data_IF_714185182297
#
_entry.id   IF_714185182297
#
_cell.length_a   1.000
_cell.length_b   1.000
_cell.length_c   1.000
_cell.angle_alpha   90.00
_cell.angle_beta   90.00
_cell.angle_gamma   90.00
#
_symmetry.space_group_name_H-M   'P 1'
#
loop_
_entity.id
_entity.type
_entity.pdbx_description
1 polymer ?
#
# COMPACT_ATOMS: atom_id res chain seq x y z
N UNK A 1 -4.71 -21.53 18.79
CA UNK A 1 -4.90 -20.35 18.90
C UNK A 1 -5.82 -19.42 17.69
N UNK A 2 -7.25 -18.63 17.47
CA UNK A 2 -7.49 -18.19 15.78
C UNK A 2 -6.03 -16.80 15.78
N UNK A 3 -6.07 -16.97 14.50
CA UNK A 3 -5.34 -15.23 13.72
C UNK A 3 -6.19 -14.14 14.14
N UNK A 4 -7.84 -14.22 14.56
CA UNK A 4 -8.72 -13.12 14.53
C UNK A 4 -8.71 -12.86 15.83
N UNK A 5 -7.89 -13.46 17.09
CA UNK A 5 -7.96 -12.72 18.09
C UNK A 5 -6.51 -12.53 19.09
N UNK A 6 -6.07 -11.66 19.49
CA UNK A 6 -5.02 -11.00 20.61
C UNK A 6 -4.80 -12.62 21.64
N UNK A 7 -3.87 -12.76 21.80
CA UNK A 7 -3.43 -13.40 22.72
C UNK A 7 -3.56 -12.52 24.38
N UNK A 8 -4.14 -12.93 24.80
CA UNK A 8 -3.90 -12.48 26.77
C UNK A 8 -3.80 -13.42 27.61
N UNK A 9 -3.28 -12.40 28.72
CA UNK A 9 -3.12 -13.23 30.14
C UNK A 9 -3.56 -12.57 30.98
N UNK A 10 -3.99 -13.28 32.02
CA UNK A 10 -5.22 -12.75 33.23
C UNK A 10 -4.18 -12.99 34.08
N UNK A 11 -3.73 -11.99 34.57
CA UNK A 11 -2.67 -11.48 35.75
C UNK A 11 -3.48 -11.26 36.93
N UNK A 12 -3.42 -11.91 38.06
CA UNK A 12 -4.08 -11.54 39.34
C UNK A 12 -3.08 -10.67 40.14
N UNK A 13 -3.65 -9.68 40.77
CA UNK A 13 -3.33 -8.49 41.77
C UNK A 13 -2.15 -7.98 41.13
N UNK A 14 -2.43 -8.06 40.10
CA UNK A 14 -0.65 -6.85 39.46
C UNK A 14 -0.37 -5.75 39.41
N UNK A 15 -1.69 -4.87 39.83
CA UNK A 15 -1.84 -3.54 39.98
C UNK A 15 -1.94 -2.78 40.81
N UNK A 16 -1.45 -2.10 41.90
CA UNK A 16 -1.55 -1.41 42.90
C UNK A 16 -2.18 -0.37 43.00
N UNK A 17 -3.17 0.36 43.20
CA UNK A 17 -3.71 1.70 42.93
C UNK A 17 -4.13 2.23 43.99
N UNK A 18 -3.17 3.26 44.45
CA UNK A 18 -3.58 4.15 45.51
C UNK A 18 -3.83 5.64 45.02
N UNK A 19 -4.90 6.33 45.08
CA UNK A 19 -5.59 7.32 44.97
C UNK A 19 -7.18 7.56 45.43
N UNK A 20 -7.86 8.82 45.75
CA UNK A 20 -8.74 9.35 46.43
C UNK A 20 -9.66 7.92 46.03
N UNK A 21 -10.08 7.44 45.40
CA UNK A 21 -11.36 6.15 44.76
C UNK A 21 -10.76 5.05 45.34
N UNK A 22 -9.45 4.41 45.19
CA UNK A 22 -8.59 3.49 45.64
C UNK A 22 -7.85 3.28 46.59
N UNK A 23 -7.84 2.93 48.14
CA UNK A 23 -7.15 3.10 49.22
C UNK A 23 -6.20 2.22 48.96
N UNK A 24 -4.89 2.24 48.62
CA UNK A 24 -3.87 0.95 48.38
C UNK A 24 -4.24 -0.46 48.11
N UNK A 25 -5.12 -0.58 47.37
CA UNK A 25 -5.73 -1.51 46.36
C UNK A 25 -5.19 -2.59 45.52
N UNK A 26 -5.15 -3.82 45.37
CA UNK A 26 -4.65 -4.77 44.42
C UNK A 26 -5.65 -4.89 43.12
N UNK A 27 -5.82 -4.91 41.96
CA UNK A 27 -6.13 -5.18 41.10
C UNK A 27 -5.67 -5.73 39.94
N UNK A 28 -6.45 -7.17 39.09
CA UNK A 28 -6.03 -7.62 38.39
C UNK A 28 -5.73 -6.93 36.96
N UNK A 29 -4.83 -7.83 36.20
CA UNK A 29 -4.90 -6.77 34.78
C UNK A 29 -4.82 -7.69 33.84
N UNK A 30 -5.30 -7.36 32.63
CA UNK A 30 -5.41 -7.98 31.79
C UNK A 30 -4.14 -7.53 30.49
N UNK A 31 -3.23 -8.73 30.42
CA UNK A 31 -1.88 -8.14 29.53
C UNK A 31 -2.86 -8.37 27.99
N UNK A 32 -2.71 -8.08 26.99
CA UNK A 32 -2.91 -8.33 25.60
C UNK A 32 -1.48 -8.23 24.98
N UNK A 33 -1.55 -8.74 23.71
CA UNK A 33 -0.30 -8.40 22.36
C UNK A 33 -1.10 -7.45 22.00
N UNK A 34 0.53 -6.60 21.85
CA UNK A 34 0.41 -5.29 20.99
C UNK A 34 -0.21 -6.02 19.90
N UNK A 35 -1.74 -5.11 19.27
CA UNK A 35 -1.63 -5.69 17.42
C UNK A 35 -1.23 -4.21 17.15
N UNK A 36 -0.12 -4.26 15.61
CA UNK A 36 0.08 -3.44 14.86
C UNK A 36 -0.60 -3.36 14.02
N UNK A 37 -0.84 -2.19 13.04
CA UNK A 37 -1.97 -2.18 11.77
C UNK A 37 -2.94 -0.63 12.17
N UNK A 38 -3.64 -0.95 11.32
CA UNK A 38 -4.88 0.32 11.50
C UNK A 38 -6.24 -0.35 11.25
N UNK A 39 -6.82 0.92 12.11
CA UNK A 39 -8.47 0.38 12.48
C UNK A 39 -9.24 0.07 10.99
N UNK A 40 -10.13 -0.62 10.89
CA UNK A 40 -10.91 -0.88 9.28
C UNK A 40 -11.18 0.72 8.82
N UNK A 41 -12.31 1.24 9.77
CA UNK A 41 -12.34 2.63 8.57
C UNK A 41 -11.25 3.67 8.28
N UNK A 42 -9.95 3.56 8.64
CA UNK A 42 -8.73 4.33 8.26
C UNK A 42 -8.27 3.37 7.03
N UNK A 43 -8.24 2.15 7.18
CA UNK A 43 -7.90 0.87 5.95
C UNK A 43 -8.73 1.23 4.78
N UNK A 44 -9.88 1.10 4.73
CA UNK A 44 -10.53 1.48 3.70
C UNK A 44 -10.46 2.83 3.35
N UNK A 45 -10.43 3.52 4.13
CA UNK A 45 -10.01 5.49 3.22
C UNK A 45 -8.68 5.32 2.66
N UNK A 46 -7.56 5.22 3.02
CA UNK A 46 -6.69 4.47 2.90
C UNK A 46 -6.23 3.69 1.43
N UNK A 47 -7.47 3.02 0.61
CA UNK A 47 -7.39 2.25 -0.13
C UNK A 47 -8.17 2.36 -0.83
N UNK A 48 -9.40 3.48 -0.76
CA UNK A 48 -10.51 3.82 -1.88
C UNK A 48 -10.53 3.60 -2.68
N UNK A 49 -9.16 3.90 -3.93
CA UNK A 49 -8.80 3.99 -5.20
C UNK A 49 -8.40 2.54 -5.15
N UNK A 50 -8.37 2.06 -4.41
CA UNK A 50 -7.61 0.39 -4.87
C UNK A 50 -8.80 -0.68 -4.67
N UNK A 51 -9.01 -1.12 -5.68
CA UNK A 51 -10.44 -2.19 -5.81
C UNK A 51 -10.06 -3.37 -5.37
N UNK A 52 -8.79 -3.75 -5.23
CA UNK A 52 -8.24 -5.24 -5.13
C UNK A 52 -8.48 -5.09 -3.54
N UNK A 53 -7.76 -4.63 -2.98
CA UNK A 53 -7.20 -4.51 -1.55
C UNK A 53 -8.70 -4.58 -1.03
N UNK A 54 -9.70 -3.43 -1.10
CA UNK A 54 -11.19 -3.32 -0.64
C UNK A 54 -11.91 -4.86 -0.65
N UNK A 55 -11.90 -5.55 -2.33
CA UNK A 55 -12.55 -6.93 -1.94
C UNK A 55 -11.76 -7.85 -1.83
N UNK A 56 -10.36 -8.09 -1.20
CA UNK A 56 -9.78 -8.92 -0.51
C UNK A 56 -10.05 -8.27 0.58
N UNK A 57 -10.11 -7.12 1.15
CA UNK A 57 -10.59 -6.55 2.51
C UNK A 57 -11.94 -7.60 3.19
N UNK A 58 -13.32 -7.04 2.33
CA UNK A 58 -14.51 -8.28 2.33
C UNK A 58 -14.16 -9.37 2.51
N UNK A 59 -13.64 -9.72 1.88
CA UNK A 59 -13.48 -11.33 1.74
C UNK A 59 -12.48 -11.50 2.70
N UNK A 60 -11.52 -11.00 3.85
CA UNK A 60 -11.01 -11.49 4.97
C UNK A 60 -12.08 -11.14 6.36
N UNK A 61 -12.97 -10.05 5.94
CA UNK A 61 -14.69 -9.83 6.97
C UNK A 61 -14.89 -10.82 6.58
N UNK A 62 -15.48 -11.91 5.88
CA UNK A 62 -15.93 -12.59 5.84
C UNK A 62 -15.47 -14.19 6.28
N UNK A 63 -14.63 -13.99 5.92
CA UNK A 63 -13.67 -15.60 7.00
C UNK A 63 -13.87 -15.08 8.25
N UNK A 64 -14.02 -14.18 8.70
CA UNK A 64 -14.14 -13.49 10.37
C UNK A 64 -15.21 -13.94 10.67
N UNK A 65 -16.14 -13.84 10.25
CA UNK A 65 -17.83 -13.70 10.08
C UNK A 65 -18.14 -15.39 10.25
N UNK A 66 -17.86 -15.91 8.75
CA UNK A 66 -17.57 -17.58 9.18
C UNK A 66 -17.03 -18.31 10.02
N UNK A 67 -15.90 -17.60 10.35
CA UNK A 67 -15.11 -18.34 11.75
C UNK A 67 -16.16 -18.09 13.41
N UNK A 68 -16.52 -16.82 13.07
CA UNK A 68 -17.10 -16.05 14.69
C UNK A 68 -18.45 -16.89 14.98
N UNK A 69 -19.43 -16.25 13.98
CA UNK A 69 -20.91 -16.84 13.91
C UNK A 69 -21.31 -18.51 14.54
N UNK A 70 -20.73 -19.65 14.61
CA UNK A 70 -21.18 -20.91 15.13
C UNK A 70 -19.86 -21.19 16.09
N UNK A 71 -19.83 -19.58 17.20
CA UNK A 71 -18.60 -19.85 18.46
C UNK A 71 -19.39 -19.88 19.51
N UNK A 72 -19.27 -20.20 20.80
CA UNK A 72 -20.08 -19.94 21.80
C UNK A 72 -19.85 -18.97 22.66
N UNK A 73 -19.17 -18.05 21.73
CA UNK A 73 -19.11 -16.74 22.65
C UNK A 73 -19.60 -15.57 21.02
N UNK A 74 -19.73 -14.16 21.63
CA UNK A 74 -19.61 -13.05 21.02
C UNK A 74 -18.67 -11.80 21.43
N UNK A 75 -17.93 -10.74 20.51
CA UNK A 75 -17.26 -9.48 20.54
C UNK A 75 -18.02 -8.99 21.44
N UNK A 76 -19.64 -8.74 21.05
CA UNK A 76 -20.33 -7.81 21.81
C UNK A 76 -20.47 -6.18 21.32
N UNK A 77 -18.95 -5.89 20.97
CA UNK A 77 -18.88 -4.17 20.20
C UNK A 77 -18.38 -4.87 18.86
N UNK A 78 -18.55 -5.31 18.10
CA UNK A 78 -18.50 -5.27 16.64
C UNK A 78 -18.68 -3.91 15.74
N UNK A 79 -17.28 -2.65 15.74
CA UNK A 79 -17.68 -1.66 14.91
C UNK A 79 -16.24 -1.61 14.62
N UNK A 80 -16.13 -0.80 13.53
CA UNK A 80 -14.30 -0.04 12.59
C UNK A 80 -13.47 -0.14 13.70
N UNK A 81 -13.72 0.52 14.65
CA UNK A 81 -12.54 0.71 15.69
C UNK A 81 -12.04 -0.48 16.25
N UNK A 82 -12.75 -1.12 16.62
CA UNK A 82 -12.60 -2.64 17.48
C UNK A 82 -11.57 -3.94 16.14
N UNK A 83 -11.63 -3.86 14.84
CA UNK A 83 -11.46 -4.01 14.13
C UNK A 83 -9.89 -3.90 13.43
N UNK A 84 -8.51 -4.64 13.77
CA UNK A 84 -7.84 -3.85 13.27
C UNK A 84 -7.29 -4.58 11.86
N UNK A 85 -6.99 -3.87 11.06
CA UNK A 85 -6.09 -4.51 9.30
C UNK A 85 -4.67 -4.35 9.59
N UNK A 86 -4.10 -5.72 9.47
CA UNK A 86 -2.39 -5.58 9.59
C UNK A 86 -2.10 -4.98 8.33
N UNK A 87 -0.79 -4.92 8.06
CA UNK A 87 0.04 -4.67 6.83
C UNK A 87 -0.14 -5.61 5.56
N UNK A 88 -0.14 -7.16 6.44
CA UNK A 88 -0.25 -8.28 5.28
C UNK A 88 -2.40 -8.09 5.12
N UNK A 89 -2.80 -7.66 5.24
CA UNK A 89 -4.24 -7.73 5.39
C UNK A 89 -5.18 -8.55 5.97
N UNK A 90 -4.26 -9.18 7.04
CA UNK A 90 -4.79 -9.84 7.91
C UNK A 90 -5.90 -9.21 8.93
N UNK A 91 -7.23 -9.20 9.62
CA UNK A 91 -8.01 -9.15 10.86
C UNK A 91 -7.60 -9.42 12.10
N UNK A 92 -7.91 -8.54 12.60
CA UNK A 92 -7.54 -9.11 14.30
C UNK A 92 -8.41 -8.51 15.17
N UNK A 93 -9.12 -8.73 16.04
CA UNK A 93 -10.67 -8.05 17.20
C UNK A 93 -9.41 -7.76 18.51
N UNK A 94 -10.37 -6.54 18.89
CA UNK A 94 -9.64 -6.05 19.70
C UNK A 94 -10.96 -5.36 20.47
N UNK A 95 -10.44 -5.02 21.67
CA UNK A 95 -11.51 -4.38 22.96
C UNK A 95 -12.57 -5.36 23.09
N UNK A 96 -12.33 -6.18 23.61
CA UNK A 96 -13.15 -7.11 24.21
C UNK A 96 -13.85 -7.11 25.86
N UNK A 97 -13.88 -5.91 26.05
CA UNK A 97 -14.83 -5.31 27.44
C UNK A 97 -16.64 -5.69 27.47
N UNK A 98 -17.15 -5.76 25.81
CA UNK A 98 -18.37 -6.11 25.35
C UNK A 98 -18.73 -7.47 25.00
N UNK A 99 -17.59 -8.42 25.59
CA UNK A 99 -17.71 -9.84 24.84
C UNK A 99 -18.95 -10.88 26.10
N UNK A 100 -19.27 -11.43 24.94
CA UNK A 100 -20.37 -12.65 25.84
C UNK A 100 -19.60 -14.24 25.86
N UNK A 101 -19.42 -14.82 27.03
CA UNK A 101 -18.91 -15.97 26.97
C UNK A 101 -20.15 -16.89 27.29
N UNK A 102 -19.72 -18.12 27.60
CA UNK A 102 -20.98 -19.32 28.32
C UNK A 102 -21.19 -19.23 29.45
N UNK A 103 -19.85 -18.80 29.87
CA UNK A 103 -19.93 -18.73 31.91
C UNK A 103 -20.76 -17.40 32.22
N UNK A 104 -20.79 -16.65 30.84
CA UNK A 104 -22.14 -15.09 31.22
C UNK A 104 -23.70 -15.54 31.18
N UNK A 105 -23.85 -16.71 30.47
CA UNK A 105 -25.44 -16.73 30.53
C UNK A 105 -26.30 -16.75 31.61
N UNK A 106 -27.26 -15.88 31.03
CA UNK A 106 -28.39 -15.33 32.35
C UNK A 106 -27.84 -14.01 32.81
N UNK A 107 -26.88 -13.66 32.47
CA UNK A 107 -26.11 -12.23 33.05
C UNK A 107 -26.81 -11.16 32.36
N UNK A 108 -26.96 -9.75 32.53
CA UNK A 108 -26.70 -8.57 31.66
C UNK A 108 -25.67 -7.88 30.97
N UNK A 109 -25.71 -7.46 29.54
CA UNK A 109 -24.59 -6.84 28.73
C UNK A 109 -24.31 -5.92 29.50
N UNK A 110 -22.67 -5.42 29.81
CA UNK A 110 -22.45 -4.47 30.74
C UNK A 110 -22.60 -3.24 30.13
N UNK A 111 -22.00 -3.70 28.45
CA UNK A 111 -22.24 -2.82 27.32
C UNK A 111 -23.03 -3.06 26.01
N UNK A 112 -23.67 -1.71 25.48
CA UNK A 112 -24.60 -1.91 24.40
C UNK A 112 -23.65 -1.68 22.74
N UNK A 113 -22.55 -1.53 22.92
CA UNK A 113 -21.86 -1.09 21.92
C UNK A 113 -22.54 -0.10 20.92
N UNK A 114 -21.66 -0.10 19.97
CA UNK A 114 -22.74 1.40 19.27
C UNK A 114 -23.69 1.03 18.38
N UNK A 115 -24.22 2.16 18.87
CA UNK A 115 -25.53 1.88 17.80
C UNK A 115 -26.02 1.84 16.29
N UNK A 116 -24.74 2.64 15.57
CA UNK A 116 -24.76 2.11 14.12
C UNK A 116 -23.88 0.89 13.97
N UNK A 117 -23.76 -0.12 14.56
CA UNK A 117 -23.71 -1.21 14.57
C UNK A 117 -23.93 -2.49 15.26
N UNK A 118 -25.08 -2.01 16.14
CA UNK A 118 -25.88 -2.88 17.02
C UNK A 118 -27.29 -3.10 16.48
N UNK A 119 -28.11 -4.11 16.63
CA UNK A 119 -29.18 -4.48 16.09
C UNK A 119 -30.34 -3.41 16.92
N UNK A 120 -30.98 -2.67 15.95
CA UNK A 120 -31.46 -1.74 16.94
C UNK A 120 -33.01 -1.76 18.17
N UNK A 121 -33.21 -3.35 18.16
CA UNK A 121 -33.93 -4.23 19.14
C UNK A 121 -32.85 -4.66 20.53
N UNK A 122 -31.86 -4.45 20.08
CA UNK A 122 -31.11 -4.51 21.39
C UNK A 122 -31.31 -4.43 22.73
N UNK A 123 -31.04 -4.86 23.69
CA UNK A 123 -31.51 -4.47 25.68
C UNK A 123 -29.97 -5.33 25.94
N UNK A 124 -29.71 -4.88 27.27
CA UNK A 124 -29.08 -4.79 27.95
C UNK A 124 -29.50 -6.70 28.56
N UNK A 125 -30.66 -7.15 27.96
CA UNK A 125 -31.05 -8.91 28.80
C UNK A 125 -30.86 -9.39 27.22
N UNK A 126 -30.69 -8.80 26.07
CA UNK A 126 -29.86 -9.56 24.99
C UNK A 126 -28.36 -9.82 25.06
N UNK A 127 -27.75 -10.89 25.59
CA UNK A 127 -26.79 -11.10 26.01
C UNK A 127 -26.61 -12.45 25.86
N UNK A 128 -25.93 -12.88 24.69
CA UNK A 128 -25.86 -14.26 23.94
C UNK A 128 -25.16 -14.25 23.02
N UNK A 129 -24.50 -15.32 22.22
CA UNK A 129 -23.74 -15.72 21.20
C UNK A 129 -23.90 -15.08 20.25
N UNK A 130 -25.43 -14.33 19.86
CA UNK A 130 -25.76 -14.02 18.60
C UNK A 130 -25.79 -12.96 18.47
N UNK A 131 -25.00 -12.24 19.49
CA UNK A 131 -25.47 -10.53 19.66
C UNK A 131 -24.50 -10.04 18.69
N UNK A 132 -23.37 -10.56 18.21
CA UNK A 132 -22.83 -9.92 16.66
C UNK A 132 -23.13 -10.38 15.34
N UNK A 133 -24.19 -11.42 15.56
CA UNK A 133 -24.75 -11.54 13.85
C UNK A 133 -25.31 -10.79 12.81
N UNK A 134 -25.55 -9.58 13.23
CA UNK A 134 -26.01 -8.25 13.08
C UNK A 134 -25.40 -7.43 12.80
N UNK A 135 -24.36 -6.98 13.93
CA UNK A 135 -23.01 -6.16 13.42
C UNK A 135 -22.72 -6.86 12.22
N UNK A 136 -21.83 -8.22 12.28
CA UNK A 136 -21.21 -9.44 11.38
C UNK A 136 -21.99 -8.92 9.28
N UNK A 137 -23.47 -8.91 9.43
CA UNK A 137 -24.02 -8.77 8.40
C UNK A 137 -23.98 -7.35 7.57
N UNK A 138 -24.07 -6.56 8.73
CA UNK A 138 -23.91 -5.04 8.16
C UNK A 138 -22.80 -4.57 8.12
N UNK A 139 -21.78 -4.81 8.49
CA UNK A 139 -20.22 -4.25 8.35
C UNK A 139 -20.19 -5.05 6.83
N UNK A 140 -20.25 -6.37 6.75
CA UNK A 140 -19.85 -7.19 5.62
C UNK A 140 -20.50 -6.90 3.73
N UNK A 141 -21.74 -6.61 4.63
CA UNK A 141 -22.57 -5.62 3.86
C UNK A 141 -22.30 -4.47 3.07
N UNK A 142 -21.64 -3.85 3.98
CA UNK A 142 -20.88 -1.96 3.61
C UNK A 142 -19.58 -2.53 3.25
N UNK A 143 -19.09 -3.47 3.04
CA UNK A 143 -17.35 -3.45 2.91
C UNK A 143 -17.61 -4.10 1.62
N UNK A 144 -18.31 -4.65 1.53
CA UNK A 144 -18.98 -5.06 -0.45
C UNK A 144 -19.29 -4.41 -0.96
N UNK A 145 -19.83 -3.45 -0.74
CA UNK A 145 -20.52 -2.30 -1.44
C UNK A 145 -19.37 -1.03 -1.42
N UNK A 146 -18.60 -0.97 -0.58
CA UNK A 146 -17.83 0.18 -0.60
C UNK A 146 -16.69 -0.72 -2.03
N UNK A 147 -16.38 -2.15 -2.00
CA UNK A 147 -15.51 -2.49 -2.88
C UNK A 147 -15.92 -2.48 -4.10
N UNK A 148 -17.34 -2.49 -4.28
CA UNK A 148 -18.14 -2.34 -5.77
C UNK A 148 -18.46 -0.43 -6.60
N UNK A 149 -18.44 0.11 -5.12
CA UNK A 149 -18.75 1.70 -5.17
C UNK A 149 -18.41 2.86 -3.99
N UNK A 150 -17.08 2.41 -3.95
CA UNK A 150 -16.44 3.49 -3.27
C UNK A 150 -16.92 4.81 -2.90
N UNK A 151 -17.67 5.58 -4.07
CA UNK A 151 -18.14 6.79 -3.78
C UNK A 151 -19.19 6.83 -2.63
N UNK A 152 -19.79 5.83 -2.98
CA UNK A 152 -21.10 5.44 -1.51
C UNK A 152 -20.63 5.82 -0.10
N UNK A 153 -19.42 5.59 0.28
CA UNK A 153 -18.37 5.84 1.51
C UNK A 153 -18.38 7.23 1.71
N UNK A 154 -18.04 8.22 0.73
CA UNK A 154 -18.45 9.61 0.64
C UNK A 154 -19.93 9.96 0.99
N UNK A 155 -20.65 9.73 0.13
CA UNK A 155 -22.18 10.02 0.24
C UNK A 155 -23.09 9.51 1.61
N UNK A 156 -23.12 8.46 2.40
CA UNK A 156 -23.76 7.84 3.06
C UNK A 156 -22.42 7.47 4.55
N UNK A 157 -21.07 7.24 4.49
CA UNK A 157 -20.55 7.08 5.61
C UNK A 157 -19.97 8.34 6.41
N UNK A 158 -19.74 8.07 7.53
CA UNK A 158 -19.30 9.76 8.59
C UNK A 158 -17.74 9.13 9.26
N UNK A 159 -17.68 9.76 10.30
CA UNK A 159 -16.08 9.42 10.81
C UNK A 159 -16.02 7.99 11.60
N UNK A 160 -17.23 7.57 12.04
CA UNK A 160 -17.56 6.37 13.21
C UNK A 160 -18.71 5.24 12.60
N UNK A 161 -19.06 5.31 11.24
CA UNK A 161 -20.17 4.58 10.55
C UNK A 161 -19.56 4.48 9.11
N UNK A 162 -19.45 3.24 8.46
CA UNK A 162 -19.32 2.42 7.31
C UNK A 162 -20.55 3.47 6.44
N UNK A 163 -21.51 2.27 6.08
CA UNK A 163 -22.63 3.44 5.74
C UNK A 163 -23.50 2.90 5.93
N UNK A 164 -24.34 2.63 6.95
CA UNK A 164 -25.83 2.51 7.80
C UNK A 164 -25.58 3.58 8.72
N UNK A 165 -26.99 3.57 9.41
CA UNK A 165 -26.88 4.15 10.73
C UNK A 165 -28.10 3.82 11.25
N UNK A 166 -28.04 3.74 12.48
CA UNK A 166 -29.24 3.68 14.05
C UNK A 166 -30.52 3.76 12.89
N UNK A 167 -30.73 5.20 12.28
CA UNK A 167 -31.77 5.58 11.75
C UNK A 167 -32.15 4.62 10.47
N UNK A 168 -31.76 4.26 9.88
CA UNK A 168 -31.73 3.46 8.40
C UNK A 168 -31.89 2.32 9.45
N UNK A 169 -32.20 1.61 9.85
CA UNK A 169 -31.89 0.24 10.29
C UNK A 169 -33.99 0.66 10.79
N UNK A 170 -33.92 1.66 11.49
CA UNK A 170 -35.39 1.80 12.54
C UNK A 170 -36.22 1.94 10.80
N UNK A 171 -35.75 2.74 10.17
CA UNK A 171 -36.87 2.81 8.69
C UNK A 171 -36.46 2.38 7.70
N UNK A 172 -36.22 1.15 7.74
CA UNK A 172 -35.42 0.46 6.74
C UNK A 172 -36.01 0.42 5.07
N UNK A 173 -37.73 0.61 5.35
CA UNK A 173 -38.09 0.76 4.00
C UNK A 173 -38.22 2.38 3.24
N UNK A 174 -38.01 2.61 3.90
CA UNK A 174 -37.89 4.45 3.60
C UNK A 174 -36.19 4.57 3.28
N UNK A 175 -34.99 3.84 3.81
CA UNK A 175 -33.59 3.95 3.69
C UNK A 175 -33.12 4.19 1.91
N UNK A 176 -32.57 5.38 1.84
CA UNK A 176 -31.92 5.29 1.01
C UNK A 176 -30.72 4.98 0.32
N UNK A 177 -30.06 4.29 0.80
CA UNK A 177 -28.44 3.77 0.93
C UNK A 177 -29.22 2.38 0.03
N UNK A 178 -30.60 2.19 0.81
CA UNK A 178 -30.81 0.61 0.30
C UNK A 178 -31.24 0.34 -1.32
N UNK A 179 -32.48 1.77 -1.29
CA UNK A 179 -32.61 2.07 -2.55
C UNK A 179 -31.55 2.15 -3.89
N UNK A 180 -30.32 2.51 -3.49
CA UNK A 180 -29.40 2.83 -4.24
C UNK A 180 -28.63 1.89 -4.82
N UNK A 181 -28.45 0.60 -3.68
CA UNK A 181 -27.57 -0.47 -3.56
C UNK A 181 -28.22 -1.85 -4.29
N UNK A 182 -29.45 -1.76 -3.97
CA UNK A 182 -30.38 -2.86 -4.45
C UNK A 182 -31.63 -2.69 -5.11
N UNK A 183 -31.98 -3.12 -6.62
CA UNK A 183 -31.15 -4.34 -6.55
C UNK A 183 -29.99 -4.14 -7.40
N UNK A 184 -28.76 -5.26 -7.42
CA UNK A 184 -27.40 -4.88 -8.08
C UNK A 184 -26.76 -5.47 -8.97
N UNK A 185 -26.16 -5.27 -9.57
CA UNK A 185 -25.44 -6.16 -10.67
C UNK A 185 -24.69 -6.77 -10.18
N UNK A 186 -24.24 -7.05 -9.28
CA UNK A 186 -23.42 -7.98 -8.35
C UNK A 186 -24.02 -9.19 -7.14
N UNK A 187 -24.21 -10.38 -7.61
CA UNK A 187 -24.97 -11.54 -6.77
C UNK A 187 -24.46 -11.36 -5.66
N UNK A 188 -23.45 -11.32 -5.02
CA UNK A 188 -23.26 -11.20 -3.86
C UNK A 188 -23.78 -10.16 -3.31
N UNK A 189 -23.48 -8.84 -3.27
CA UNK A 189 -24.54 -7.96 -2.75
C UNK A 189 -25.99 -8.03 -2.57
N UNK A 190 -26.62 -8.72 -3.63
CA UNK A 190 -27.81 -8.79 -3.89
C UNK A 190 -28.11 -10.52 -2.52
N UNK A 191 -27.36 -11.07 -2.03
CA UNK A 191 -27.39 -12.14 -1.61
C UNK A 191 -26.88 -11.31 0.32
N UNK A 192 -25.98 -10.24 0.15
CA UNK A 192 -26.07 -9.90 1.31
C UNK A 192 -27.28 -8.97 2.19
N UNK A 193 -27.49 -7.86 0.91
CA UNK A 193 -28.48 -7.49 1.71
C UNK A 193 -29.59 -8.26 2.07
N UNK A 194 -30.18 -9.49 1.50
CA UNK A 194 -30.90 -10.98 1.54
C UNK A 194 -30.69 -11.27 3.64
N UNK A 195 -29.17 -11.67 4.00
CA UNK A 195 -28.97 -11.71 5.12
C UNK A 195 -29.18 -10.88 5.78
N UNK A 196 -28.72 -9.24 5.78
CA UNK A 196 -28.91 -7.77 6.59
C UNK A 196 -30.16 -7.89 6.96
N UNK A 197 -31.32 -7.93 5.82
CA UNK A 197 -32.74 -7.64 6.22
C UNK A 197 -33.37 -8.75 7.13
N UNK A 198 -32.84 -10.40 6.90
CA UNK A 198 -32.76 -11.06 7.75
C UNK A 198 -32.42 -11.42 9.19
N UNK A 199 -31.29 -10.67 8.82
CA UNK A 199 -30.58 -10.53 10.33
C UNK A 199 -31.46 -9.04 11.26
N UNK A 200 -31.33 -8.49 10.49
CA UNK A 200 -32.27 -7.06 11.11
C UNK A 200 -33.89 -7.58 11.31
N UNK A 201 -34.47 -8.59 10.57
CA UNK A 201 -35.69 -8.82 11.02
C UNK A 201 -35.52 -9.92 12.29
N UNK A 202 -34.98 -10.71 12.60
CA UNK A 202 -35.12 -11.88 13.53
C UNK A 202 -33.80 -11.76 14.18
N UNK A 203 -33.17 -10.80 14.49
CA UNK A 203 -32.08 -10.15 15.63
C UNK A 203 -31.48 -10.93 15.68
N UNK A 204 -31.34 -12.51 15.13
CA UNK A 204 -29.96 -13.37 14.95
C UNK A 204 -30.27 -14.50 13.44
N UNK A 205 -29.04 -15.35 12.80
CA UNK A 205 -28.35 -15.39 11.65
C UNK A 205 -28.47 -17.32 12.05
N UNK A 206 -28.60 -17.78 13.39
CA UNK A 206 -28.71 -18.73 13.93
C UNK A 206 -29.29 -20.60 13.16
N UNK A 207 -30.50 -19.94 12.35
CA UNK A 207 -31.70 -20.75 11.16
C UNK A 207 -31.05 -20.15 9.53
N UNK A 208 -30.10 -19.57 9.82
CA UNK A 208 -29.63 -19.28 7.94
C UNK A 208 -28.41 -20.06 7.69
N UNK A 209 -28.21 -20.28 6.61
CA UNK A 209 -26.88 -21.01 6.44
C UNK A 209 -25.90 -19.85 6.53
N UNK A 210 -24.86 -20.07 7.21
CA UNK A 210 -23.66 -19.15 7.26
C UNK A 210 -22.73 -19.26 6.15
N UNK A 211 -23.04 -19.97 4.83
CA UNK A 211 -22.21 -20.46 3.63
C UNK A 211 -22.57 -18.98 2.90
N UNK A 212 -23.76 -18.38 3.61
CA UNK A 212 -24.29 -17.23 2.56
C UNK A 212 -23.28 -15.82 3.00
N UNK A 213 -22.43 -16.12 3.94
CA UNK A 213 -21.81 -15.37 3.99
C UNK A 213 -20.36 -14.79 2.98
N UNK A 214 -20.43 -16.13 2.45
CA UNK A 214 -18.97 -16.62 1.82
C UNK A 214 -18.89 -16.01 0.67
N UNK A 215 -17.51 -15.38 0.63
CA UNK A 215 -17.07 -14.23 -0.41
C UNK A 215 -16.40 -14.84 -0.95
N UNK A 216 -16.00 -15.04 -2.39
CA UNK A 216 -14.75 -15.58 -2.88
C UNK A 216 -13.98 -14.86 -2.82
N UNK A 217 -12.69 -15.48 -3.02
CA UNK A 217 -11.19 -14.59 -3.25
C UNK A 217 -10.83 -13.65 -4.33
N UNK A 218 -10.95 -12.68 -4.37
CA UNK A 218 -10.50 -11.61 -5.26
C UNK A 218 -8.94 -11.92 -5.87
N UNK A 219 -9.22 -12.18 -7.56
CA UNK A 219 -7.87 -12.41 -7.83
C UNK A 219 -7.13 -11.64 -7.98
N UNK A 220 -5.86 -11.66 -7.52
CA UNK A 220 -4.57 -10.56 -7.60
C UNK A 220 -4.77 -10.32 -8.91
N UNK A 221 -4.46 -9.16 -8.60
CA UNK A 221 -4.83 -8.36 -10.40
C UNK A 221 -3.36 -8.56 -11.43
N UNK A 222 -3.42 -9.39 -12.06
CA UNK A 222 -2.27 -9.91 -13.12
C UNK A 222 -1.31 -8.50 -13.29
N UNK A 223 -0.45 -8.30 -12.62
CA UNK A 223 0.22 -7.30 -13.15
C UNK A 223 0.79 -7.67 -14.38
N UNK A 224 0.23 -7.23 -15.45
CA UNK A 224 0.26 -7.01 -16.86
C UNK A 224 1.75 -6.33 -16.89
N UNK A 225 2.76 -7.61 -17.06
CA UNK A 225 4.43 -6.84 -17.12
C UNK A 225 4.32 -6.63 -18.26
N UNK A 226 3.24 -4.85 -18.70
CA UNK A 226 3.71 -4.60 -20.10
C UNK A 226 5.44 -3.69 -20.35
N UNK A 227 5.91 -4.97 -21.09
CA UNK A 227 7.16 -4.29 -21.39
C UNK A 227 7.33 -2.78 -21.74
N UNK A 228 8.60 -1.87 -21.31
CA UNK A 228 9.07 -0.93 -21.80
C UNK A 228 9.80 -0.82 -23.11
N UNK A 229 9.73 -2.18 -23.86
CA UNK A 229 10.50 -2.31 -25.00
C UNK A 229 9.15 -1.99 -25.38
N UNK A 230 9.66 -1.30 -26.72
CA UNK A 230 8.45 -1.15 -28.00
C UNK A 230 8.69 -2.39 -29.00
N UNK A 231 7.84 -2.72 -29.11
CA UNK A 231 7.58 -3.76 -30.02
C UNK A 231 6.75 -3.56 -31.61
N UNK A 232 6.99 -4.30 -32.57
CA UNK A 232 6.58 -4.14 -34.11
C UNK A 232 4.55 -3.94 -33.96
N UNK A 233 4.34 -4.48 -33.04
CA UNK A 233 2.79 -4.47 -32.63
C UNK A 233 2.32 -3.03 -32.16
N UNK A 234 3.48 -2.78 -31.24
CA UNK A 234 2.94 -1.25 -30.70
C UNK A 234 3.12 -0.14 -31.97
N UNK A 235 4.10 -0.65 -33.07
CA UNK A 235 4.32 0.70 -34.02
C UNK A 235 3.30 0.35 -34.77
N UNK A 236 2.67 -0.74 -35.56
CA UNK A 236 1.92 -0.67 -36.16
C UNK A 236 0.79 0.26 -36.39
N UNK A 237 0.04 0.25 -35.31
CA UNK A 237 -1.07 1.32 -35.57
C UNK A 237 -0.95 2.57 -34.61
N UNK A 238 0.55 2.21 -34.12
CA UNK A 238 0.27 3.68 -33.15
C UNK A 238 -0.04 4.94 -34.02
N UNK A 239 -0.38 5.91 -33.37
CA UNK A 239 -0.08 7.28 -33.28
C UNK A 239 0.62 8.33 -32.93
N UNK A 240 0.44 9.60 -33.75
CA UNK A 240 1.00 10.52 -32.76
C UNK A 240 0.39 12.17 -32.52
N UNK A 241 0.23 12.80 -31.10
CA UNK A 241 -0.37 13.80 -30.78
C UNK A 241 0.18 14.70 -31.78
N UNK A 242 -0.84 16.28 -31.28
CA UNK A 242 -0.29 17.49 -31.96
C UNK A 242 0.94 18.12 -31.33
N UNK A 243 1.63 17.30 -30.47
CA UNK A 243 3.39 17.82 -29.73
C UNK A 243 3.82 16.88 -30.69
N UNK A 244 3.45 15.73 -31.41
CA UNK A 244 4.91 14.87 -31.91
C UNK A 244 5.72 13.64 -30.63
N UNK A 245 4.31 13.62 -29.83
CA UNK A 245 4.59 12.59 -28.81
C UNK A 245 3.82 11.34 -29.74
N UNK A 246 4.47 10.24 -29.61
CA UNK A 246 3.91 8.79 -29.86
C UNK A 246 3.00 7.93 -28.92
N UNK A 247 2.15 7.23 -29.38
CA UNK A 247 1.59 6.14 -28.53
C UNK A 247 1.23 5.03 -29.03
N UNK A 248 1.25 4.14 -28.56
CA UNK A 248 0.49 2.89 -28.89
C UNK A 248 -1.09 2.78 -29.24
N UNK A 249 -1.70 1.92 -30.44
CA UNK A 249 -2.94 1.96 -30.34
C UNK A 249 -4.01 2.28 -29.25
N UNK A 250 -3.63 1.59 -28.03
CA UNK A 250 -4.43 1.74 -26.95
C UNK A 250 -4.42 2.93 -26.29
N UNK A 251 -2.86 3.63 -26.38
CA UNK A 251 -2.69 4.86 -25.55
C UNK A 251 -1.81 4.54 -24.39
N UNK A 252 -1.56 2.60 -23.99
CA UNK A 252 -1.23 2.43 -22.91
C UNK A 252 0.20 3.07 -22.55
N UNK A 253 1.21 2.77 -23.76
CA UNK A 253 2.37 2.94 -24.13
C UNK A 253 2.91 4.66 -24.71
N UNK A 254 3.77 5.47 -24.27
CA UNK A 254 4.17 6.06 -24.56
C UNK A 254 5.68 5.75 -25.19
N UNK A 255 5.91 5.84 -26.99
CA UNK A 255 6.36 4.98 -27.41
C UNK A 255 7.67 6.09 -27.46
N UNK A 256 7.10 7.31 -28.58
CA UNK A 256 8.59 8.00 -28.69
C UNK A 256 8.02 9.77 -28.90
N UNK A 257 9.02 10.26 -28.46
CA UNK A 257 8.95 11.55 -28.88
C UNK A 257 9.59 12.08 -30.14
N UNK A 258 8.94 12.65 -31.31
CA UNK A 258 9.69 12.88 -32.30
C UNK A 258 10.39 14.51 -32.53
N UNK A 259 9.56 15.07 -31.60
CA UNK A 259 9.92 16.99 -31.64
C UNK A 259 10.60 16.91 -30.88
N UNK A 260 12.23 17.41 -31.05
CA UNK A 260 13.10 18.02 -30.70
C UNK A 260 13.27 19.18 -30.02
N UNK A 261 11.93 19.87 -30.72
CA UNK A 261 12.02 21.66 -29.88
C UNK A 261 10.94 21.62 -28.76
N UNK A 262 9.97 20.02 -27.98
CA UNK A 262 9.44 19.93 -27.19
C UNK A 262 9.79 20.90 -25.66
N UNK A 263 9.28 21.87 -25.32
CA UNK A 263 9.75 22.33 -24.43
C UNK A 263 9.33 21.42 -22.78
N UNK A 264 7.82 21.31 -22.82
CA UNK A 264 6.96 21.13 -21.95
C UNK A 264 5.83 20.05 -22.50
N UNK A 265 5.57 18.94 -21.62
CA UNK A 265 4.82 18.56 -22.02
C UNK A 265 3.66 17.31 -21.13
N UNK A 266 2.36 17.13 -21.05
CA UNK A 266 1.74 16.29 -19.89
C UNK A 266 1.37 15.41 -20.36
N UNK A 267 2.25 14.01 -19.86
CA UNK A 267 1.58 12.85 -20.65
C UNK A 267 -0.34 12.40 -20.49
N UNK A 268 -0.64 11.79 -21.50
CA UNK A 268 -1.71 11.69 -21.27
C UNK A 268 -2.23 10.65 -20.48
N UNK A 269 -3.19 10.55 -19.75
CA UNK A 269 -3.75 9.78 -18.52
C UNK A 269 -4.25 8.78 -19.02
N UNK A 270 -4.14 7.83 -18.13
CA UNK A 270 -4.55 6.33 -19.23
C UNK A 270 -3.24 5.39 -19.80
N UNK A 271 -1.92 6.33 -19.71
CA UNK A 271 -0.87 5.57 -20.19
C UNK A 271 0.04 4.73 -19.46
N UNK A 272 -0.02 3.91 -19.52
CA UNK A 272 1.02 2.94 -18.04
C UNK A 272 2.48 2.85 -18.10
N UNK A 273 2.82 3.15 -19.31
CA UNK A 273 4.68 2.68 -19.61
C UNK A 273 5.08 3.62 -20.07
N UNK A 274 6.23 4.36 -19.90
CA UNK A 274 6.55 5.42 -20.24
C UNK A 274 7.95 4.31 -21.39
N UNK A 275 7.96 4.16 -22.69
CA UNK A 275 8.59 3.37 -23.70
C UNK A 275 10.27 3.49 -23.35
N UNK A 276 11.59 2.47 -23.39
CA UNK A 276 12.84 2.54 -23.34
C UNK A 276 12.74 4.11 -24.05
N UNK A 277 13.67 4.80 -24.37
CA UNK A 277 14.16 5.99 -25.12
C UNK A 277 13.29 6.75 -25.49
N UNK A 278 12.09 6.78 -24.54
CA UNK A 278 10.76 8.13 -25.20
C UNK A 278 11.08 9.71 -24.90
N UNK A 279 11.98 10.26 -24.63
CA UNK A 279 11.95 11.45 -24.68
C UNK A 279 13.76 11.37 -24.86
N UNK A 280 14.26 10.28 -25.77
CA UNK A 280 15.52 10.30 -25.97
C UNK A 280 16.19 11.87 -26.65
N UNK A 281 17.18 12.18 -26.11
CA UNK A 281 17.59 13.88 -26.87
C UNK A 281 16.86 14.59 -27.12
N UNK A 282 15.87 14.43 -26.08
CA UNK A 282 15.20 15.77 -26.36
C UNK A 282 15.22 17.03 -25.76
N UNK A 283 16.21 17.76 -25.99
CA UNK A 283 17.23 18.81 -25.16
C UNK A 283 16.67 19.96 -24.51
N UNK A 284 15.70 20.30 -25.25
CA UNK A 284 14.45 21.83 -25.03
C UNK A 284 13.69 21.17 -24.16
N UNK A 285 13.51 20.26 -23.88
CA UNK A 285 12.55 19.49 -22.48
C UNK A 285 13.05 20.13 -20.82
N UNK A 286 11.90 21.06 -20.57
CA UNK A 286 11.96 22.06 -19.43
C UNK A 286 11.28 21.22 -18.57
N UNK A 287 10.27 20.54 -18.62
CA UNK A 287 9.08 20.05 -17.62
C UNK A 287 8.62 18.94 -18.22
N UNK A 288 8.19 17.53 -17.20
CA UNK A 288 7.08 16.74 -17.78
C UNK A 288 6.73 16.49 -16.49
N UNK A 289 5.25 16.09 -16.80
CA UNK A 289 4.04 15.66 -15.98
C UNK A 289 3.57 14.15 -16.24
N UNK A 290 3.81 13.91 -15.30
CA UNK A 290 3.47 11.87 -15.57
C UNK A 290 2.50 12.19 -14.74
N UNK A 291 1.30 11.50 -15.14
CA UNK A 291 0.36 11.17 -14.54
C UNK A 291 0.33 10.00 -13.21
N UNK A 292 -0.74 9.57 -12.59
CA UNK A 292 -0.73 8.55 -11.99
C UNK A 292 -1.24 7.17 -12.42
N UNK A 293 -1.71 7.48 -13.92
CA UNK A 293 -1.51 5.89 -14.68
C UNK A 293 -0.23 5.08 -14.29
N UNK A 294 0.60 5.68 -14.55
CA UNK A 294 1.87 5.57 -15.00
C UNK A 294 2.60 4.65 -14.41
N UNK A 295 3.04 3.03 -14.76
CA UNK A 295 3.29 2.32 -13.47
C UNK A 295 5.11 2.01 -13.53
N UNK A 296 5.50 2.27 -14.88
CA UNK A 296 7.19 1.83 -15.02
C UNK A 296 7.40 3.19 -16.24
N UNK A 297 8.87 3.38 -15.96
CA UNK A 297 9.91 4.32 -16.39
C UNK A 297 10.38 2.99 -17.35
N UNK A 298 11.04 3.32 -18.25
CA UNK A 298 11.50 2.73 -19.24
C UNK A 298 13.16 3.06 -18.95
N UNK A 299 13.91 2.08 -20.28
CA UNK A 299 15.61 2.68 -20.12
C UNK A 299 15.62 3.81 -20.80
N UNK A 300 16.73 4.61 -20.48
CA UNK A 300 17.38 5.64 -21.24
C UNK A 300 16.15 7.27 -21.73
N UNK A 301 15.03 7.05 -20.50
CA UNK A 301 13.50 7.62 -21.25
C UNK A 301 13.85 9.36 -21.22
N UNK A 302 14.57 9.42 -20.33
CA UNK A 302 15.06 11.15 -20.17
C UNK A 302 16.30 11.54 -20.29
N UNK A 303 17.41 10.58 -21.03
CA UNK A 303 18.26 10.84 -21.47
C UNK A 303 19.25 11.67 -22.52
N UNK A 304 20.10 12.64 -22.08
CA UNK A 304 19.95 14.12 -22.51
C UNK A 304 19.19 14.90 -22.73
N UNK A 305 18.41 14.61 -21.87
CA UNK A 305 17.07 16.34 -21.62
C UNK A 305 17.89 16.67 -20.62
N UNK A 306 18.82 18.18 -21.08
CA UNK A 306 19.60 19.04 -20.69
C UNK A 306 18.88 19.74 -20.03
N UNK A 307 17.98 20.49 -20.32
CA UNK A 307 17.08 21.61 -20.13
C UNK A 307 16.24 20.86 -18.65
N UNK A 308 16.18 19.56 -18.81
CA UNK A 308 14.89 19.08 -17.53
C UNK A 308 15.42 19.85 -16.11
N UNK A 309 14.28 20.49 -15.56
CA UNK A 309 14.60 21.06 -14.33
C UNK A 309 14.78 19.82 -13.00
N UNK A 310 12.79 19.70 -13.29
CA UNK A 310 12.36 18.97 -12.38
C UNK A 310 11.42 17.76 -12.81
N UNK A 311 11.46 16.70 -12.11
CA UNK A 311 10.16 15.76 -12.72
C UNK A 311 9.90 15.06 -11.03
N UNK A 312 8.25 15.25 -11.12
CA UNK A 312 7.67 14.65 -10.22
C UNK A 312 7.29 13.28 -10.71
N UNK A 313 7.49 11.95 -9.87
CA UNK A 313 7.55 10.42 -10.56
C UNK A 313 6.11 10.31 -9.64
N UNK A 314 5.13 9.91 -9.74
CA UNK A 314 3.92 9.21 -8.82
C UNK A 314 3.96 8.09 -8.28
N UNK A 315 2.73 7.79 -7.10
CA UNK A 315 3.03 6.80 -6.62
C UNK A 315 3.27 5.47 -7.01
N UNK A 316 2.30 5.78 -8.29
CA UNK A 316 1.62 4.37 -9.15
C UNK A 316 2.87 3.76 -9.95
N UNK A 317 4.46 4.61 -9.69
CA UNK A 317 5.73 3.79 -10.45
C UNK A 317 6.12 3.08 -9.43
N UNK A 318 6.59 2.00 -10.16
CA UNK A 318 7.21 0.90 -9.57
C UNK A 318 8.37 0.63 -9.72
N UNK A 319 9.11 1.28 -10.92
CA UNK A 319 10.49 0.72 -11.75
C UNK A 319 10.98 2.05 -12.66
N UNK A 320 12.02 2.39 -12.28
CA UNK A 320 12.69 3.45 -12.87
C UNK A 320 13.93 2.82 -13.62
N UNK A 321 14.12 2.28 -15.09
CA UNK A 321 15.11 1.65 -15.85
C UNK A 321 16.51 2.04 -16.01
N UNK A 322 17.43 1.85 -16.70
CA UNK A 322 18.42 2.67 -16.52
C UNK A 322 18.85 3.61 -17.60
N UNK A 323 19.71 4.34 -16.82
CA UNK A 323 20.16 5.39 -17.93
C UNK A 323 18.67 6.42 -17.66
N UNK A 324 17.82 6.22 -17.06
CA UNK A 324 16.45 6.97 -17.56
C UNK A 324 16.78 8.49 -17.45
N UNK A 325 17.52 8.74 -16.17
CA UNK A 325 17.56 10.85 -16.31
C UNK A 325 19.06 10.91 -16.79
N UNK A 326 19.90 9.70 -17.22
CA UNK A 326 21.36 10.41 -17.64
C UNK A 326 21.23 11.82 -18.03
N UNK A 327 22.63 12.02 -18.16
CA UNK A 327 22.73 13.51 -18.19
C UNK A 327 21.67 14.57 -18.48
N UNK A 328 20.88 14.39 -17.85
CA UNK A 328 19.84 15.94 -17.25
C UNK A 328 21.07 16.74 -16.59
N UNK A 329 21.31 17.22 -17.69
CA UNK A 329 22.72 18.56 -16.64
C UNK A 329 22.03 20.06 -16.51
N UNK A 330 20.21 20.04 -16.15
CA UNK A 330 19.77 20.86 -15.54
C UNK A 330 19.14 20.21 -14.60
N UNK A 331 18.82 19.29 -14.04
CA UNK A 331 18.04 18.32 -13.02
C UNK A 331 19.00 19.06 -11.56
N UNK A 332 18.10 19.41 -10.75
CA UNK A 332 17.89 20.20 -9.58
C UNK A 332 17.72 19.36 -8.81
N UNK A 333 16.02 18.60 -8.65
CA UNK A 333 15.86 17.91 -7.80
C UNK A 333 14.78 16.68 -8.55
N UNK A 334 14.74 15.39 -7.90
CA UNK A 334 13.68 14.07 -8.15
C UNK A 334 13.04 13.79 -7.06
N UNK A 335 11.72 13.39 -6.79
CA UNK A 335 11.40 12.66 -5.23
C UNK A 335 11.51 11.19 -6.43
N UNK A 336 11.72 9.68 -5.69
CA UNK A 336 11.63 9.14 -5.74
C UNK A 336 9.96 8.62 -4.46
N UNK A 337 9.08 8.44 -4.86
CA UNK A 337 8.25 7.26 -4.10
C UNK A 337 8.51 6.50 -3.79
N UNK A 338 7.31 6.24 -2.49
CA UNK A 338 7.58 4.89 -1.92
C UNK A 338 7.37 3.93 -2.40
N UNK A 339 6.58 3.63 -3.56
CA UNK A 339 6.17 3.06 -4.54
C UNK A 339 6.96 2.48 -5.42
N UNK A 340 8.45 3.13 -5.37
CA UNK A 340 9.18 2.52 -6.61
C UNK A 340 10.37 1.23 -5.34
N UNK A 341 10.09 -0.24 -6.44
CA UNK A 341 10.78 -1.27 -5.75
C UNK A 341 12.19 -1.20 -6.29
N UNK A 342 12.13 -1.01 -7.66
CA UNK A 342 13.30 -1.07 -8.34
C UNK A 342 14.17 0.11 -9.41
N UNK A 343 15.53 0.62 -9.25
CA UNK A 343 16.11 1.56 -9.67
C UNK A 343 17.24 0.57 -10.58
N UNK A 344 17.60 1.53 -11.56
CA UNK A 344 18.13 0.90 -12.80
C UNK A 344 19.67 1.41 -12.79
N UNK A 345 20.77 1.04 -13.44
CA UNK A 345 22.04 1.91 -13.47
C UNK A 345 22.04 2.77 -13.65
N UNK A 346 23.45 3.60 -13.35
CA UNK A 346 23.58 4.79 -13.89
C UNK A 346 22.15 5.89 -14.29
N UNK A 347 20.87 5.93 -13.67
CA UNK A 347 19.93 6.60 -13.52
C UNK A 347 20.23 8.31 -13.50
N UNK A 348 21.20 8.66 -12.46
CA UNK A 348 21.65 10.05 -12.49
C UNK A 348 23.14 10.01 -13.06
N UNK A 349 23.56 9.50 -13.74
CA UNK A 349 24.86 10.17 -14.33
C UNK A 349 24.63 11.30 -15.30
N UNK A 350 25.73 12.19 -14.67
CA UNK A 350 26.06 13.50 -15.30
C UNK A 350 25.13 14.71 -14.72
N UNK A 351 23.80 14.28 -13.64
CA UNK A 351 23.09 15.24 -13.18
C UNK A 351 23.73 15.70 -11.66
N UNK A 352 24.57 16.64 -12.53
CA UNK A 352 25.57 17.58 -11.86
C UNK A 352 24.65 18.73 -10.81
N UNK A 353 23.33 19.59 -11.22
CA UNK A 353 22.61 19.99 -10.18
C UNK A 353 21.96 19.67 -9.11
N UNK A 354 21.87 17.94 -9.32
CA UNK A 354 21.01 17.70 -8.57
C UNK A 354 21.86 17.41 -7.20
N UNK A 355 20.93 17.92 -5.69
CA UNK A 355 21.49 18.49 -4.55
C UNK A 355 21.40 17.05 -3.92
N UNK A 356 20.26 16.64 -3.99
CA UNK A 356 20.17 15.23 -3.08
C UNK A 356 19.15 14.62 -4.13
N UNK A 357 19.64 12.59 -3.48
CA UNK A 357 18.53 11.66 -3.55
C UNK A 357 18.22 11.26 -2.20
N UNK A 358 16.70 10.56 -2.19
CA UNK A 358 16.52 9.70 -1.49
C UNK A 358 16.14 8.47 -2.25
N UNK A 359 16.80 7.14 -0.91
CA UNK A 359 16.39 6.16 -1.71
C UNK A 359 15.15 5.39 -0.70
N UNK A 360 14.00 5.23 -1.06
CA UNK A 360 13.18 5.65 -0.38
C UNK A 360 13.25 3.79 0.43
N UNK A 361 12.30 3.40 1.75
CA UNK A 361 12.35 1.87 2.31
C UNK A 361 11.83 0.89 1.23
N UNK A 362 10.99 1.27 0.14
CA UNK A 362 10.62 0.58 -0.60
C UNK A 362 11.68 -0.36 -1.68
N UNK A 363 12.51 0.71 -2.01
CA UNK A 363 13.51 0.36 -2.81
C UNK A 363 14.22 -1.48 -2.49
N UNK A 364 13.83 -2.31 -3.08
CA UNK A 364 15.06 -3.77 -2.46
C UNK A 364 15.67 -4.20 -3.91
N UNK A 365 15.59 -3.40 -5.15
CA UNK A 365 16.88 -3.42 -5.90
C UNK A 365 17.34 -2.59 -6.85
N UNK A 366 18.61 -2.62 -6.72
CA UNK A 366 19.29 -1.41 -7.72
C UNK A 366 20.50 -2.48 -8.72
N UNK A 367 20.23 -2.34 -9.63
CA UNK A 367 20.79 -2.83 -10.72
C UNK A 367 22.49 -2.70 -10.82
N UNK A 368 22.71 -1.37 -10.79
CA UNK A 368 24.30 -1.06 -10.84
C UNK A 368 24.77 0.19 -9.54
N UNK A 369 25.24 1.28 -10.64
CA UNK A 369 25.60 2.14 -9.87
C UNK A 369 24.76 3.76 -10.06
N UNK A 370 23.86 4.25 -9.53
CA UNK A 370 22.96 4.62 -9.69
C UNK A 370 23.24 6.19 -10.59
N UNK A 371 24.50 6.35 -9.73
CA UNK A 371 25.29 7.80 -9.47
C UNK A 371 26.21 8.07 -9.67
N UNK A 372 26.81 7.34 -11.35
CA UNK A 372 28.08 8.26 -11.64
C UNK A 372 27.83 9.27 -12.19
N UNK A 373 29.30 9.81 -11.65
CA UNK A 373 29.85 11.44 -11.76
C UNK A 373 28.79 12.31 -11.21
N UNK A 374 27.89 11.64 -10.51
CA UNK A 374 26.70 12.57 -9.76
C UNK A 374 27.37 13.19 -8.28
N UNK A 375 26.83 14.23 -8.20
CA UNK A 375 27.66 15.12 -7.37
C UNK A 375 26.64 15.05 -5.58
N UNK A 376 25.34 14.33 -5.97
CA UNK A 376 24.23 14.47 -5.60
C UNK A 376 24.63 13.79 -3.56
N UNK A 377 23.78 14.40 -2.86
CA UNK A 377 24.01 13.86 -1.60
C UNK A 377 23.17 12.79 -1.25
N UNK A 378 23.69 11.01 -1.32
CA UNK A 378 22.66 10.04 -1.37
C UNK A 378 22.12 9.76 0.18
N UNK A 379 20.93 9.88 0.35
CA UNK A 379 20.21 9.04 1.44
C UNK A 379 19.40 8.01 1.88
N UNK A 380 19.83 7.26 2.41
CA UNK A 380 19.19 5.57 2.20
C UNK A 380 18.64 5.65 3.43
N UNK A 381 17.21 5.24 3.31
CA UNK A 381 15.92 4.49 3.81
C UNK A 381 15.87 3.48 4.50
N UNK A 382 16.35 2.62 2.79
CA UNK A 382 15.87 1.12 2.15
C UNK A 382 16.64 0.31 3.67
N UNK A 383 16.79 -0.53 3.90
CA UNK A 383 16.52 -1.87 4.90
C UNK A 383 17.82 -2.67 3.86
N UNK A 384 17.20 -2.73 2.50
CA UNK A 384 17.64 -3.42 1.86
C UNK A 384 19.66 -3.05 1.61
N UNK A 385 20.03 -1.56 1.71
CA UNK A 385 21.22 -0.98 1.80
C UNK A 385 21.90 -0.18 2.48
N UNK A 386 23.12 0.28 2.85
CA UNK A 386 23.88 1.38 3.74
C UNK A 386 24.72 1.80 3.01
N UNK A 387 24.43 3.19 3.80
CA UNK A 387 25.81 4.38 3.33
C UNK A 387 26.74 3.73 4.42
N UNK A 388 27.91 3.15 4.27
CA UNK A 388 29.00 3.51 5.13
C UNK A 388 30.24 4.04 4.84
N UNK A 389 31.44 4.72 5.33
CA UNK A 389 32.04 5.82 5.13
C UNK A 389 31.83 6.61 3.74
N UNK A 390 30.37 6.72 4.18
CA UNK A 390 30.19 7.91 2.32
C UNK A 390 30.08 7.23 1.03
N UNK A 391 30.41 5.71 1.32
CA UNK A 391 29.61 5.06 0.05
C UNK A 391 28.96 3.54 0.01
N UNK A 392 27.83 3.54 -1.08
CA UNK A 392 26.58 2.75 -0.73
C UNK A 392 27.05 1.15 -0.76
N UNK A 393 26.49 0.67 -0.14
CA UNK A 393 26.68 -1.24 -0.27
C UNK A 393 25.60 -1.46 -0.14
N UNK A 394 25.19 -3.20 -0.38
CA UNK A 394 24.17 -4.15 0.62
C UNK A 394 24.37 -3.99 1.94
N UNK A 395 23.30 -4.27 2.80
CA UNK A 395 22.74 -3.91 3.74
C UNK A 395 23.64 -4.90 4.69
N UNK A 396 24.26 -5.87 4.07
CA UNK A 396 25.32 -6.88 4.52
C UNK A 396 26.65 -6.06 4.33
N UNK A 397 26.86 -5.38 3.44
CA UNK A 397 28.39 -4.50 3.12
C UNK A 397 29.11 -5.69 2.49
N UNK A 398 28.85 -6.47 1.76
CA UNK A 398 29.28 -7.32 1.26
C UNK A 398 29.49 -7.07 -0.51
N UNK A 399 28.67 -6.38 -1.21
CA UNK A 399 28.94 -5.61 -2.32
C UNK A 399 28.43 -3.90 -2.32
N UNK A 400 30.29 -3.56 -3.02
CA UNK A 400 29.82 -1.83 -2.92
C UNK A 400 29.36 -1.38 -4.27
N UNK A 401 28.11 -0.50 -4.18
CA UNK A 401 27.77 -0.63 -5.48
C UNK A 401 27.66 0.63 -5.52
N UNK A 402 28.12 1.80 -5.00
CA UNK A 402 28.62 3.40 -5.67
C UNK A 402 29.70 3.85 -4.93
N UNK A 403 30.79 3.66 -5.20
CA UNK A 403 31.58 4.62 -5.02
C UNK A 403 31.33 6.43 -4.94
N UNK A 404 31.39 6.94 -3.59
CA UNK A 404 30.40 7.96 -3.70
C UNK A 404 31.44 9.17 -2.64
N UNK A 405 32.36 9.02 -2.70
CA UNK A 405 33.34 9.56 -1.62
C UNK A 405 34.43 10.25 -2.85
N UNK A 406 34.52 11.42 -2.13
CA UNK A 406 35.39 12.36 -3.40
C UNK A 406 37.48 12.37 -2.73
N UNK A 407 37.60 11.03 -1.72
CA UNK A 407 38.71 11.12 -1.71
C UNK A 407 39.77 10.61 -2.77
N UNK A 408 41.89 10.51 -2.79
CA UNK A 408 42.13 10.41 -3.70
C UNK A 408 42.56 8.91 -3.69
N UNK A 409 42.54 8.27 -2.12
CA UNK A 409 42.70 6.88 -1.89
C UNK A 409 41.61 5.90 -0.93
N UNK A 410 40.94 4.87 -1.65
CA UNK A 410 40.33 4.24 -1.31
C UNK A 410 40.30 2.97 -0.57
N UNK A 411 40.61 2.59 0.41
CA UNK A 411 40.53 0.86 0.62
C UNK A 411 39.17 0.26 0.92
N UNK A 412 39.49 -0.94 0.55
CA UNK A 412 37.56 -1.13 0.18
C UNK A 412 37.97 -2.29 1.98
N UNK A 413 36.33 -2.28 2.21
CA UNK A 413 36.59 -3.12 3.89
C UNK A 413 36.77 -4.65 3.21
N UNK A 414 37.63 -5.31 4.26
CA UNK A 414 37.41 -6.73 4.23
C UNK A 414 36.27 -7.09 4.58
N UNK A 415 35.30 -6.55 4.58
CA UNK A 415 33.21 -7.46 4.08
C UNK A 415 32.93 -7.60 3.05
N UNK A 416 34.38 -7.00 1.96
CA UNK A 416 33.30 -6.61 1.09
C UNK A 416 33.82 -8.08 -0.03
N UNK A 417 33.03 -8.55 -0.74
CA UNK A 417 32.90 -9.97 -1.63
C UNK A 417 32.96 -9.73 -2.80
N UNK A 418 32.01 -8.43 -3.16
CA UNK A 418 32.25 -8.09 -5.05
C UNK A 418 31.78 -6.71 -4.90
N UNK A 419 31.85 -6.06 -6.09
CA UNK A 419 32.29 -4.74 -6.73
C UNK A 419 31.45 -4.81 -7.51
N UNK A 420 30.03 -3.86 -7.37
CA UNK A 420 29.01 -3.62 -8.68
C UNK A 420 29.70 -3.24 -9.68
N UNK A 421 28.71 -3.44 -10.97
CA UNK A 421 29.11 -2.95 -12.31
C UNK A 421 29.28 -1.47 -11.68
N UNK A 422 29.65 -0.09 -13.08
CA UNK A 422 29.76 0.93 -12.59
C UNK A 422 30.34 1.82 -11.49
N UNK A 423 30.85 0.85 -10.10
CA UNK A 423 30.71 1.07 -9.05
C UNK A 423 31.88 2.06 -8.93
N UNK A 424 32.82 2.35 -9.46
CA UNK A 424 33.76 3.45 -9.74
C UNK A 424 33.82 4.17 -10.61
N UNK A 425 32.62 4.10 -11.62
CA UNK A 425 32.86 4.96 -13.04
C UNK A 425 33.05 6.75 -12.74
N UNK A 426 33.96 7.50 -13.18
CA UNK A 426 33.82 8.74 -13.55
C UNK A 426 34.28 9.29 -11.79
N UNK A 427 35.21 8.07 -11.38
CA UNK A 427 35.78 9.10 -9.98
C UNK A 427 36.96 9.33 -10.22
N UNK A 428 37.12 10.56 -10.91
CA UNK A 428 38.09 11.36 -11.34
C UNK A 428 39.52 11.86 -10.42
N UNK A 429 39.17 11.96 -8.91
CA UNK A 429 39.81 12.22 -7.90
C UNK A 429 40.12 11.41 -7.39
N UNK A 430 39.59 10.27 -7.57
CA UNK A 430 40.20 8.60 -7.19
C UNK A 430 41.56 8.25 -8.13
N UNK A 431 42.78 8.37 -7.11
CA UNK A 431 44.46 7.93 -7.53
C UNK A 431 44.29 6.20 -7.68
N UNK A 432 44.17 5.96 -6.50
CA UNK A 432 44.31 4.55 -6.24
C UNK A 432 43.51 3.54 -5.37
N UNK A 433 43.26 2.37 -5.21
CA UNK A 433 42.23 1.45 -4.80
C UNK A 433 42.75 0.51 -4.62
N UNK A 434 42.56 0.09 -3.07
CA UNK A 434 43.57 -1.39 -2.41
C UNK A 434 41.88 -2.50 -2.28
N UNK A 435 42.43 -3.29 -3.38
CA UNK A 435 41.30 -4.39 -3.24
C UNK A 435 41.51 -5.33 -2.25
N UNK A 436 40.85 -6.10 -1.11
CA UNK A 436 41.39 -6.75 -0.23
C UNK A 436 41.20 -8.47 -0.81
N UNK A 437 42.28 -9.51 -0.24
CA UNK A 437 42.13 -10.59 -0.35
C UNK A 437 40.50 -11.64 -0.82
N UNK A 438 39.27 -10.59 0.11
CA UNK A 438 38.11 -11.01 0.16
C UNK A 438 37.14 -10.97 -1.31
N UNK A 439 37.48 -10.12 -1.73
CA UNK A 439 36.87 -9.15 -3.06
C UNK A 439 36.52 -10.56 -4.50
N UNK A 440 36.07 -11.71 -4.44
CA UNK A 440 35.79 -12.56 -5.72
C UNK A 440 35.21 -12.19 -6.81
N UNK A 441 34.81 -11.22 -7.06
CA UNK A 441 33.91 -10.57 -8.19
C UNK A 441 34.23 -9.32 -8.33
N UNK A 442 34.27 -8.58 -9.49
CA UNK A 442 34.38 -7.12 -9.90
C UNK A 442 33.15 -6.72 -11.41
N UNK A 443 32.35 -6.61 -10.85
CA UNK A 443 30.80 -6.42 -11.88
C UNK A 443 31.96 -5.08 -13.15
N UNK A 444 30.83 -5.30 -14.38
CA UNK A 444 31.46 -4.45 -15.91
C UNK A 444 31.59 -3.02 -15.01
N UNK A 445 32.77 -2.59 -16.13
CA UNK A 445 33.43 -1.09 -15.60
C UNK A 445 33.42 -0.74 -14.47
N UNK A 446 33.75 -1.43 -13.08
CA UNK A 446 33.41 -1.20 -11.96
C UNK A 446 35.34 -0.02 -11.27
#
# INVERSE_FOLDING_TARGET
SSSFLTKFQYLDNELFVDSANADGEEFPVLLMDWVEGTNLDLYIRQHLHDSYQLHLLAYQFSRLALWLMPKPFAHGDLNPGNIMVREDGTIVLIDYDGMFVPAMKGQKSREMGSSDFSHPARTEETFNEHIDDFSLASILLSLRVIAEEPALLEKYGAADRLLFSEKDYRAIHDCQLLKDIFPSECPEVNTLVGLFIIALTLSDLSNVSFRLLSLERPKEPEIEIISTKVTEEDEKDAWTDEFGVKYSKDGKKLIDCTDDNLTSYTIRQGTRIICDGAFFFVRSLQSVTIPDSVTSIGDSVFWHCESLHSVTIPDSVTSIGDNAFMNCSSLQSVTIPDSVTSIGDSVFWFCSPLQSVIIPDSVTIIKGNPFPACPAKVINHSNHFTIFEGNLYTSDRRKLISYLSKGEKFIIPDSVTSIGDNAFSWCSSLQSVTIPDSVTSIGESA
#
